data_IF_873611161791
#
_entry.id   IF_873611161791
#
_cell.length_a   1.000
_cell.length_b   1.000
_cell.length_c   1.000
_cell.angle_alpha   90.00
_cell.angle_beta   90.00
_cell.angle_gamma   90.00
#
_symmetry.space_group_name_H-M   'P 1'
#
loop_
_entity.id
_entity.type
_entity.pdbx_description
1 polymer ?
#
# COMPACT_ATOMS: atom_id res chain seq x y z
N UNK A 1 -17.30 -12.93 39.01
CA UNK A 1 -16.94 -12.12 37.86
C UNK A 1 -15.55 -12.16 37.67
N UNK A 2 -15.13 -13.07 36.65
CA UNK A 2 -14.01 -13.93 36.17
C UNK A 2 -14.35 -13.79 34.63
N UNK A 3 -15.61 -13.92 33.93
CA UNK A 3 -16.02 -14.07 32.79
C UNK A 3 -15.67 -13.39 31.47
N UNK A 4 -15.71 -12.03 31.99
CA UNK A 4 -15.45 -11.50 30.94
C UNK A 4 -14.58 -11.29 30.73
N UNK A 5 -13.04 -11.06 31.70
CA UNK A 5 -11.93 -10.46 31.40
C UNK A 5 -11.19 -11.97 30.61
N UNK A 6 -11.82 -13.29 30.81
CA UNK A 6 -11.61 -14.19 30.03
C UNK A 6 -11.59 -14.64 28.93
N UNK A 7 -13.46 -13.73 28.29
CA UNK A 7 -13.78 -13.64 26.90
C UNK A 7 -12.91 -13.11 26.43
N UNK A 8 -12.52 -11.35 26.86
CA UNK A 8 -11.72 -10.50 26.21
C UNK A 8 -10.21 -10.97 26.12
N UNK A 9 -9.65 -11.64 26.49
CA UNK A 9 -8.55 -12.26 26.95
C UNK A 9 -8.18 -13.24 25.68
N UNK A 10 -9.37 -14.29 25.06
CA UNK A 10 -10.12 -15.39 24.15
C UNK A 10 -10.23 -14.12 22.50
N UNK A 11 -10.57 -12.91 23.01
CA UNK A 11 -11.09 -12.30 21.71
C UNK A 11 -9.67 -11.98 21.30
N UNK A 12 -8.62 -11.30 21.88
CA UNK A 12 -7.34 -10.62 22.08
C UNK A 12 -6.70 -11.62 21.11
N UNK A 13 -6.32 -12.86 21.69
CA UNK A 13 -5.14 -13.92 21.55
C UNK A 13 -5.76 -14.71 19.87
N UNK A 14 -7.37 -14.49 20.00
CA UNK A 14 -7.69 -15.04 18.28
C UNK A 14 -7.40 -14.01 17.33
N UNK A 15 -7.36 -12.76 17.90
CA UNK A 15 -6.77 -11.50 17.16
C UNK A 15 -5.58 -11.22 16.71
N UNK A 16 -4.47 -12.19 17.89
CA UNK A 16 -3.26 -12.12 17.65
C UNK A 16 -2.52 -13.24 16.58
N UNK A 17 -3.68 -14.81 16.88
CA UNK A 17 -3.16 -15.50 16.19
C UNK A 17 -4.01 -14.97 14.45
N UNK A 18 -4.89 -14.60 14.30
CA UNK A 18 -5.33 -14.16 12.80
C UNK A 18 -4.32 -13.22 12.08
N UNK A 19 -4.36 -12.30 13.09
CA UNK A 19 -2.76 -11.41 12.43
C UNK A 19 -1.28 -12.11 12.24
N UNK A 20 -1.00 -12.91 12.89
CA UNK A 20 0.02 -14.05 12.76
C UNK A 20 0.08 -15.12 11.60
N UNK A 21 -1.16 -15.31 11.50
CA UNK A 21 -1.63 -16.15 10.30
C UNK A 21 -1.66 -15.43 9.30
N UNK A 22 -2.32 -14.26 8.91
CA UNK A 22 -2.23 -13.84 7.82
C UNK A 22 -0.77 -12.84 6.93
N UNK A 23 -0.43 -12.13 8.07
CA UNK A 23 1.42 -12.43 7.95
C UNK A 23 2.08 -13.64 6.85
N UNK A 24 1.53 -14.81 7.61
CA UNK A 24 2.67 -15.99 7.51
C UNK A 24 1.98 -16.00 5.67
N UNK A 25 1.02 -15.93 5.21
CA UNK A 25 0.35 -16.05 4.48
C UNK A 25 0.41 -15.31 3.17
N UNK A 26 0.71 -13.63 3.84
CA UNK A 26 1.46 -12.71 2.68
C UNK A 26 2.39 -12.98 2.53
N UNK A 27 3.38 -13.42 3.31
CA UNK A 27 4.56 -13.63 3.04
C UNK A 27 4.80 -14.92 2.02
N UNK A 28 3.83 -15.86 2.15
CA UNK A 28 3.95 -16.88 1.37
C UNK A 28 3.57 -16.41 -0.49
N UNK A 29 2.60 -15.33 0.32
CA UNK A 29 2.14 -14.31 -1.71
C UNK A 29 2.79 -13.86 -2.43
N UNK A 30 3.57 -13.05 -1.24
CA UNK A 30 4.67 -12.22 -1.96
C UNK A 30 5.81 -13.26 -2.27
N UNK A 31 6.18 -14.14 -1.70
CA UNK A 31 7.37 -15.21 -2.01
C UNK A 31 6.85 -15.44 -3.76
N UNK A 32 5.37 -16.44 -3.48
CA UNK A 32 5.06 -16.92 -4.76
C UNK A 32 5.24 -15.77 -6.06
N UNK A 33 4.74 -14.42 -5.56
CA UNK A 33 4.38 -13.74 -6.62
C UNK A 33 5.75 -12.55 -6.79
N UNK A 34 7.06 -13.13 -6.31
CA UNK A 34 8.32 -12.37 -5.89
C UNK A 34 8.46 -10.94 -7.32
N UNK A 35 8.67 -11.56 -8.37
CA UNK A 35 8.44 -10.76 -9.70
C UNK A 35 8.28 -9.89 -9.31
N UNK A 36 6.61 -9.78 -9.74
CA UNK A 36 5.32 -9.04 -10.24
C UNK A 36 5.04 -7.99 -8.76
N UNK A 37 5.28 -8.49 -7.10
CA UNK A 37 5.55 -7.86 -6.28
C UNK A 37 6.53 -6.73 -6.17
N UNK A 38 7.91 -7.06 -6.51
CA UNK A 38 9.10 -6.23 -7.08
C UNK A 38 8.58 -5.06 -8.05
N UNK A 39 7.88 -5.72 -9.30
CA UNK A 39 7.93 -4.66 -10.05
C UNK A 39 6.83 -3.61 -9.68
N UNK A 40 5.62 -4.10 -9.17
CA UNK A 40 4.70 -3.07 -8.41
C UNK A 40 5.41 -2.04 -7.66
N UNK A 41 6.35 -2.78 -6.40
CA UNK A 41 6.76 -1.76 -5.53
C UNK A 41 8.34 -0.87 -6.13
N UNK A 42 9.00 -1.33 -7.30
CA UNK A 42 9.72 -0.46 -8.33
C UNK A 42 8.75 0.55 -8.95
N UNK A 43 7.92 0.16 -9.52
CA UNK A 43 6.48 1.08 -10.24
C UNK A 43 6.20 2.27 -9.17
N UNK A 44 5.91 1.92 -7.90
CA UNK A 44 5.18 2.65 -6.79
C UNK A 44 6.46 4.01 -6.17
N UNK A 45 7.43 3.08 -6.42
CA UNK A 45 8.89 3.79 -6.22
C UNK A 45 8.54 5.16 -7.21
N UNK A 46 9.35 4.79 -8.04
CA UNK A 46 8.90 5.09 -9.45
C UNK A 46 7.77 7.09 -9.51
N UNK A 47 6.89 6.22 -9.15
CA UNK A 47 5.81 7.26 -9.21
C UNK A 47 5.91 8.09 -7.91
N UNK A 48 6.44 8.03 -6.85
CA UNK A 48 6.95 8.72 -5.82
C UNK A 48 7.74 9.37 -5.83
N UNK A 49 8.89 9.20 -6.74
CA UNK A 49 9.98 10.08 -7.01
C UNK A 49 9.15 11.18 -8.34
N UNK A 50 8.50 10.97 -9.32
CA UNK A 50 7.88 11.65 -10.03
C UNK A 50 7.11 12.79 -9.33
N UNK A 51 6.45 12.12 -8.00
CA UNK A 51 5.36 13.30 -7.36
C UNK A 51 6.45 14.43 -6.93
N UNK A 52 7.42 13.91 -5.95
CA UNK A 52 8.63 14.36 -5.77
C UNK A 52 9.34 15.55 -6.22
N UNK A 53 9.52 15.30 -7.55
CA UNK A 53 10.08 16.24 -8.58
C UNK A 53 8.88 17.39 -9.16
N UNK A 54 7.44 16.89 -9.30
CA UNK A 54 6.29 17.71 -9.58
C UNK A 54 6.21 18.95 -8.63
N UNK A 55 5.96 18.35 -6.87
CA UNK A 55 6.22 19.03 -6.32
C UNK A 55 7.84 19.63 -6.24
N UNK A 56 8.86 20.05 -6.60
CA UNK A 56 9.74 20.38 -6.38
C UNK A 56 9.82 21.35 -7.48
N UNK A 57 9.07 21.62 -8.67
CA UNK A 57 9.01 21.77 -10.29
C UNK A 57 7.88 23.12 -9.25
N UNK A 58 6.84 22.65 -8.86
CA UNK A 58 6.30 23.59 -8.79
C UNK A 58 6.41 24.64 -7.39
N UNK A 59 6.92 24.19 -6.51
CA UNK A 59 7.44 25.19 -5.60
C UNK A 59 8.67 26.08 -5.95
N UNK A 60 9.43 25.71 -7.16
CA UNK A 60 10.16 26.40 -8.01
C UNK A 60 9.66 27.39 -9.13
N UNK A 61 8.69 27.13 -9.44
CA UNK A 61 7.63 27.85 -10.11
C UNK A 61 7.78 27.72 -12.13
N UNK A 62 8.20 26.53 -12.30
CA UNK A 62 8.76 26.02 -13.36
C UNK A 62 7.22 25.44 -14.15
N UNK A 63 6.84 25.24 -12.81
CA UNK A 63 5.47 25.29 -13.75
C UNK A 63 3.95 25.62 -13.54
N UNK A 64 3.05 25.80 -14.56
CA UNK A 64 1.98 26.39 -14.04
C UNK A 64 1.06 25.51 -13.03
N UNK A 65 0.48 26.20 -11.76
CA UNK A 65 -0.76 25.40 -11.02
C UNK A 65 -1.86 24.25 -11.81
N UNK A 66 -2.09 24.78 -13.12
CA UNK A 66 -3.20 23.63 -13.77
C UNK A 66 -2.33 22.87 -14.19
N UNK A 67 -0.82 23.19 -14.47
CA UNK A 67 -0.20 22.03 -14.98
C UNK A 67 0.30 21.07 -14.11
N UNK A 68 0.58 21.46 -12.69
CA UNK A 68 0.74 20.74 -11.65
C UNK A 68 -0.47 19.78 -11.17
N UNK A 69 -1.73 20.53 -11.15
CA UNK A 69 -2.92 19.68 -10.78
C UNK A 69 -3.50 18.68 -12.04
N UNK A 70 -3.08 18.81 -13.36
CA UNK A 70 -3.37 17.61 -14.21
C UNK A 70 -2.29 16.59 -14.02
N UNK A 71 -0.98 16.92 -13.78
CA UNK A 71 0.12 15.95 -13.73
C UNK A 71 -0.05 15.31 -12.32
N UNK A 72 -0.68 16.26 -10.99
CA UNK A 72 -0.78 15.18 -9.55
C UNK A 72 -1.96 14.67 -10.11
N UNK A 73 -3.13 14.80 -10.22
CA UNK A 73 -4.18 13.34 -10.40
C UNK A 73 -3.61 12.45 -11.39
N UNK A 74 -3.32 12.56 -12.55
CA UNK A 74 -2.81 11.51 -13.04
C UNK A 74 -1.60 10.35 -12.59
N UNK A 75 -0.66 11.28 -11.79
CA UNK A 75 0.37 10.38 -10.62
C UNK A 75 -0.79 9.77 -9.63
N UNK A 76 -1.82 10.48 -9.25
CA UNK A 76 -2.44 9.75 -7.85
C UNK A 76 -3.17 8.54 -8.44
N UNK A 77 -4.02 8.56 -9.58
CA UNK A 77 -4.31 7.90 -10.04
C UNK A 77 -3.55 6.70 -10.29
N UNK A 78 -2.69 6.61 -10.67
CA UNK A 78 -1.24 5.56 -11.17
C UNK A 78 -1.28 4.90 -10.07
N UNK A 79 -0.89 5.52 -9.11
CA UNK A 79 -0.42 5.05 -7.21
C UNK A 79 -1.83 4.16 -6.86
N UNK A 80 -2.44 4.58 -7.07
CA UNK A 80 -4.05 4.13 -6.90
C UNK A 80 -4.26 2.97 -7.19
N UNK A 81 -3.90 2.90 -8.56
CA UNK A 81 -4.50 1.26 -9.49
C UNK A 81 -3.21 0.26 -8.89
N UNK A 82 -1.78 0.45 -8.55
CA UNK A 82 -0.84 -0.27 -8.09
C UNK A 82 -1.10 -0.45 -7.03
N UNK A 83 -1.07 0.07 -5.91
CA UNK A 83 -1.59 -0.17 -4.07
C UNK A 83 -3.45 -1.11 -4.71
N UNK A 84 -3.96 -0.98 -5.10
CA UNK A 84 -5.24 -2.14 -5.89
C UNK A 84 -4.71 -3.04 -6.21
N UNK A 85 -3.62 -3.24 -6.97
CA UNK A 85 -2.88 -4.30 -7.15
C UNK A 85 -2.32 -5.29 -5.92
N UNK A 86 -1.39 -4.28 -5.18
CA UNK A 86 -0.72 -5.04 -4.08
C UNK A 86 -2.08 -5.79 -3.22
N UNK A 87 -3.10 -4.82 -3.48
CA UNK A 87 -4.59 -5.46 -2.06
C UNK A 87 -4.88 -6.66 -2.99
N UNK A 88 -5.20 -6.47 -3.94
CA UNK A 88 -6.02 -8.06 -4.87
C UNK A 88 -4.99 -8.94 -5.02
N UNK A 89 -3.24 -9.15 -4.63
CA UNK A 89 -2.55 -10.11 -4.74
C UNK A 89 -2.72 -10.43 -3.07
N UNK A 90 -2.88 -9.81 -2.10
CA UNK A 90 -2.86 -10.05 -1.03
C UNK A 90 -4.14 -10.17 -0.45
N UNK A 91 -5.41 -10.13 -1.26
CA UNK A 91 -6.68 -10.70 -0.63
C UNK A 91 -6.87 -12.36 -1.60
N UNK A 92 -5.32 -12.32 -2.83
CA UNK A 92 -5.59 -13.51 -3.67
C UNK A 92 -6.62 -13.71 -4.62
N UNK A 93 -6.83 -12.19 -5.14
CA UNK A 93 -8.30 -11.81 -5.61
C UNK A 93 -7.64 -11.19 -7.05
#
# INVERSE_FOLDING_TARGET
MANEKEKLNEIIKKLEETKNKNSKIWKEIIKKNEEEFNKIKNEIKERQEMLRDLISKKDSALISKKEFEMKLDKIQDELSDLEMKIYKMRLNR
#
